data_IF_157176570323
#
_entry.id   IF_157176570323
#
_cell.length_a   1.000
_cell.length_b   1.000
_cell.length_c   1.000
_cell.angle_alpha   90.00
_cell.angle_beta   90.00
_cell.angle_gamma   90.00
#
_symmetry.space_group_name_H-M   'P 1'
#
loop_
_entity.id
_entity.type
_entity.pdbx_description
1 polymer ?
#
# COMPACT_ATOMS: atom_id res chain seq x y z
N UNK A 1 -4.68 -30.10 -18.66
CA UNK A 1 -4.97 -28.95 -17.87
C UNK A 1 -3.98 -27.83 -18.45
N UNK A 2 -4.93 -27.18 -18.65
CA UNK A 2 -3.81 -25.96 -18.84
C UNK A 2 -2.75 -25.02 -17.94
N UNK A 3 -1.69 -25.37 -18.21
CA UNK A 3 -0.21 -24.66 -17.32
C UNK A 3 -0.68 -22.77 -17.15
N UNK A 4 -1.28 -22.91 -15.87
CA UNK A 4 -1.30 -21.78 -15.29
C UNK A 4 -0.06 -20.99 -15.07
N UNK A 5 0.75 -20.32 -16.10
CA UNK A 5 2.12 -19.87 -15.92
C UNK A 5 2.00 -18.51 -15.13
N UNK A 6 2.72 -18.71 -14.10
CA UNK A 6 2.94 -17.47 -13.67
C UNK A 6 3.66 -16.15 -14.24
N UNK A 7 3.61 -15.35 -13.93
CA UNK A 7 4.53 -13.94 -14.54
C UNK A 7 4.59 -13.28 -13.60
N UNK A 8 6.01 -12.45 -13.96
CA UNK A 8 6.92 -11.24 -12.96
C UNK A 8 5.43 -10.33 -13.24
N UNK A 9 5.60 -9.93 -14.48
CA UNK A 9 4.57 -9.01 -14.42
C UNK A 9 2.95 -9.14 -14.39
N UNK A 10 1.97 -7.66 -14.09
CA UNK A 10 0.60 -7.92 -14.17
C UNK A 10 0.12 -7.69 -15.27
N UNK A 11 -1.07 -8.53 -15.90
CA UNK A 11 -1.19 -8.47 -16.83
C UNK A 11 -2.89 -7.37 -17.43
N UNK A 12 -3.45 -7.98 -16.31
CA UNK A 12 -4.79 -7.26 -15.99
C UNK A 12 -4.67 -6.28 -15.32
N UNK A 13 -5.83 -5.04 -16.16
CA UNK A 13 -5.57 -3.75 -15.52
C UNK A 13 -6.16 -3.69 -14.18
N UNK A 14 -6.60 -4.47 -12.96
CA UNK A 14 -6.76 -4.20 -11.69
C UNK A 14 -5.52 -4.88 -11.58
N UNK A 15 -4.75 -5.40 -11.72
CA UNK A 15 -2.92 -6.06 -11.47
C UNK A 15 -2.36 -4.95 -11.38
N UNK A 16 -2.60 -4.18 -12.99
CA UNK A 16 -1.58 -2.85 -12.94
C UNK A 16 -1.92 -1.76 -11.86
N UNK A 17 -2.92 -1.55 -11.57
CA UNK A 17 -3.62 -0.55 -10.65
C UNK A 17 -3.18 -1.26 -9.10
N UNK A 18 -2.81 -1.69 -9.01
CA UNK A 18 -2.63 -2.52 -7.71
C UNK A 18 -1.00 -2.54 -7.48
N UNK A 19 -0.12 -2.87 -8.30
CA UNK A 19 1.12 -2.61 -8.65
C UNK A 19 1.86 -0.88 -8.70
N UNK A 20 0.86 -0.08 -9.52
CA UNK A 20 1.42 1.27 -9.62
C UNK A 20 0.90 2.05 -7.78
N UNK A 21 -0.33 1.50 -7.52
CA UNK A 21 -0.72 1.52 -6.31
C UNK A 21 0.16 1.31 -4.58
N UNK A 22 0.83 0.22 -5.43
CA UNK A 22 2.27 -0.56 -4.11
C UNK A 22 3.03 0.66 -3.97
N UNK A 23 3.49 1.07 -5.34
CA UNK A 23 4.80 2.28 -5.77
C UNK A 23 4.14 3.48 -5.19
N UNK A 24 3.41 3.66 -5.14
CA UNK A 24 2.71 5.13 -4.58
C UNK A 24 3.14 5.36 -3.17
N UNK A 25 2.52 3.91 -2.82
CA UNK A 25 2.51 4.02 -0.50
C UNK A 25 3.82 3.71 -0.26
N UNK A 26 4.58 3.11 -1.39
CA UNK A 26 6.16 2.91 -0.89
C UNK A 26 6.80 4.79 -0.75
N UNK A 27 6.51 5.68 -1.81
CA UNK A 27 6.82 6.78 -2.28
C UNK A 27 6.32 7.27 -1.23
N UNK A 28 5.17 7.77 -0.98
CA UNK A 28 4.51 8.73 -0.14
C UNK A 28 5.14 8.24 1.27
N UNK A 29 5.53 7.04 1.56
CA UNK A 29 6.16 6.47 2.85
C UNK A 29 7.57 6.46 2.78
N UNK A 30 8.30 6.78 1.65
CA UNK A 30 9.51 7.65 1.38
C UNK A 30 9.61 8.72 1.95
N UNK A 31 8.58 9.38 1.45
CA UNK A 31 8.87 11.02 1.46
C UNK A 31 8.66 11.52 2.95
N UNK A 32 7.60 10.62 3.65
CA UNK A 32 7.36 10.96 5.12
C UNK A 32 8.28 10.19 6.29
N UNK A 33 9.23 9.04 5.90
CA UNK A 33 10.40 9.20 6.28
C UNK A 33 11.63 9.74 6.44
N UNK A 34 11.70 10.61 5.13
CA UNK A 34 12.41 11.89 4.61
C UNK A 34 12.29 12.87 5.46
N UNK A 35 10.68 13.38 5.78
CA UNK A 35 10.67 14.19 6.44
C UNK A 35 10.81 14.01 8.26
N UNK A 36 10.51 12.93 8.89
CA UNK A 36 10.87 12.80 9.86
C UNK A 36 12.80 12.59 10.21
N UNK A 37 13.11 11.99 9.11
CA UNK A 37 14.57 12.01 9.56
C UNK A 37 14.98 13.83 9.21
N UNK A 38 14.79 14.44 8.57
CA UNK A 38 15.01 15.88 8.48
C UNK A 38 14.60 16.97 9.82
N UNK A 39 13.81 16.03 10.88
CA UNK A 39 13.47 16.05 11.94
C UNK A 39 12.29 17.17 12.46
N UNK A 40 11.57 16.73 11.41
CA UNK A 40 9.88 16.86 11.87
C UNK A 40 9.00 15.71 12.73
N UNK A 41 9.03 16.07 13.46
CA UNK A 41 7.53 15.52 14.37
C UNK A 41 5.99 15.48 14.26
N UNK A 42 5.88 14.63 14.63
CA UNK A 42 4.45 14.88 14.98
C UNK A 42 3.91 15.93 16.49
N UNK A 43 3.01 16.48 16.55
CA UNK A 43 2.72 17.46 17.31
C UNK A 43 1.51 16.80 18.01
N UNK A 44 0.61 17.62 18.98
CA UNK A 44 -0.60 17.22 19.94
C UNK A 44 -1.88 16.92 19.53
N UNK A 45 -1.76 16.83 17.90
CA UNK A 45 -3.14 16.79 17.31
C UNK A 45 -2.67 16.27 15.96
N UNK A 46 -3.47 15.27 15.36
CA UNK A 46 -3.42 14.56 14.04
C UNK A 46 -3.42 15.52 12.62
N UNK A 47 -4.09 16.72 13.14
CA UNK A 47 -3.21 18.28 12.10
C UNK A 47 -2.36 19.22 12.75
N UNK A 48 -1.85 18.59 13.75
CA UNK A 48 -0.21 19.74 14.34
C UNK A 48 0.79 19.84 13.08
N UNK A 49 1.16 18.64 11.94
CA UNK A 49 1.83 18.60 11.18
C UNK A 49 1.38 17.82 9.76
N UNK A 50 0.90 19.13 9.15
CA UNK A 50 0.14 18.51 7.92
C UNK A 50 1.33 18.17 6.67
N UNK A 51 2.34 18.53 6.76
CA UNK A 51 3.45 18.08 6.15
C UNK A 51 4.05 16.55 6.59
N UNK A 52 3.94 15.94 7.39
CA UNK A 52 3.86 14.51 7.95
C UNK A 52 2.39 13.81 7.75
N UNK A 53 1.60 14.62 7.86
CA UNK A 53 0.15 14.01 7.62
C UNK A 53 -0.15 13.83 6.21
N UNK A 54 -0.27 14.47 5.46
CA UNK A 54 -0.66 13.63 4.13
C UNK A 54 0.13 13.20 3.93
N UNK A 55 1.58 12.83 3.60
CA UNK A 55 2.04 11.44 2.57
C UNK A 55 1.66 10.68 3.79
N UNK A 56 1.70 10.31 4.68
CA UNK A 56 1.84 9.17 5.97
C UNK A 56 0.14 8.97 5.16
N UNK A 57 -1.18 9.42 5.09
CA UNK A 57 -2.82 9.35 4.98
C UNK A 57 -2.84 8.92 3.36
N UNK A 58 -1.62 9.35 2.40
CA UNK A 58 -1.81 9.80 1.27
C UNK A 58 -1.13 7.69 1.05
N UNK A 59 -0.24 7.46 1.85
CA UNK A 59 0.47 6.17 1.94
C UNK A 59 -0.48 5.27 2.46
N UNK A 60 -0.84 5.05 3.40
CA UNK A 60 -2.15 4.56 3.82
C UNK A 60 -3.27 3.77 2.74
N UNK A 61 -4.23 5.10 2.27
CA UNK A 61 -4.88 4.72 1.42
C UNK A 61 -4.80 4.20 0.12
N UNK A 62 -2.90 4.57 -0.22
CA UNK A 62 -2.45 3.80 -1.34
C UNK A 62 -2.56 2.19 -1.43
N UNK A 63 -1.80 1.67 0.05
CA UNK A 63 -1.55 0.85 0.72
C UNK A 63 -2.74 -0.54 0.80
N UNK A 64 -3.80 0.57 1.22
CA UNK A 64 -5.29 -0.38 1.04
C UNK A 64 -5.94 -0.45 -0.13
N UNK A 65 -6.18 0.60 -1.09
CA UNK A 65 -6.21 0.36 -2.21
C UNK A 65 -5.65 -0.72 -3.29
N UNK A 66 -4.35 -0.67 -3.03
CA UNK A 66 -3.40 -1.93 -3.54
C UNK A 66 -3.50 -3.30 -2.89
N UNK A 67 -4.04 -3.64 -1.70
CA UNK A 67 -4.80 -4.89 -1.34
C UNK A 67 -6.52 -4.87 -2.24
N UNK A 68 -7.17 -4.35 -2.17
CA UNK A 68 -8.27 -4.10 -2.90
C UNK A 68 -8.11 -4.63 -4.36
N UNK A 69 -7.45 -3.82 -5.31
CA UNK A 69 -7.20 -4.44 -6.68
C UNK A 69 -6.75 -5.06 -6.49
N UNK A 70 -5.28 -5.47 -5.78
CA UNK A 70 -5.01 -6.48 -5.77
C UNK A 70 -5.88 -8.10 -5.69
N UNK A 71 -6.68 -8.35 -4.20
CA UNK A 71 -7.67 -9.36 -4.63
C UNK A 71 -8.22 -9.41 -5.90
N UNK A 72 -8.68 -8.31 -6.29
CA UNK A 72 -9.84 -8.57 -7.79
C UNK A 72 -9.19 -8.88 -8.58
N UNK A 73 -8.08 -8.55 -8.73
CA UNK A 73 -7.38 -8.74 -9.65
C UNK A 73 -6.97 -10.22 -9.67
N UNK A 74 -6.57 -10.96 -8.40
CA UNK A 74 -6.40 -12.18 -7.98
C UNK A 74 -7.42 -13.43 -8.30
N UNK A 75 -8.61 -12.95 -7.42
CA UNK A 75 -9.62 -13.61 -7.47
C UNK A 75 -10.24 -13.26 -8.98
N UNK A 76 -10.87 -12.02 -9.38
CA UNK A 76 -11.51 -11.83 -10.82
C UNK A 76 -10.97 -11.94 -11.94
N UNK A 77 -10.06 -11.76 -12.18
CA UNK A 77 -9.31 -11.68 -13.29
C UNK A 77 -8.40 -13.04 -13.82
N UNK A 78 -7.98 -13.55 -12.53
CA UNK A 78 -7.46 -15.08 -12.54
C UNK A 78 -5.89 -14.97 -12.30
N UNK A 79 -5.71 -13.36 -12.47
CA UNK A 79 -4.19 -13.01 -12.41
C UNK A 79 -3.48 -13.50 -11.34
N UNK A 80 -2.22 -14.20 -11.73
CA UNK A 80 -0.56 -14.97 -11.25
C UNK A 80 0.64 -14.52 -11.60
N UNK A 81 0.26 -12.86 -11.28
CA UNK A 81 1.32 -12.19 -11.37
C UNK A 81 1.96 -11.97 -10.14
N UNK A 82 3.47 -12.41 -9.62
CA UNK A 82 4.36 -12.29 -8.41
C UNK A 82 3.91 -11.09 -7.99
N UNK A 83 4.10 -9.68 -9.05
CA UNK A 83 3.97 -8.25 -8.63
C UNK A 83 2.36 -8.25 -7.83
N UNK A 84 1.52 -8.68 -8.59
CA UNK A 84 0.36 -8.87 -7.67
C UNK A 84 0.28 -9.23 -6.23
N UNK A 85 1.28 -10.46 -6.13
CA UNK A 85 0.66 -11.00 -4.80
C UNK A 85 1.34 -10.05 -4.01
N UNK A 86 2.26 -9.90 -4.16
CA UNK A 86 3.91 -9.11 -3.61
C UNK A 86 2.57 -7.82 -3.12
N UNK A 87 2.22 -7.59 -3.88
CA UNK A 87 1.22 -5.61 -3.24
C UNK A 87 0.39 -5.80 -2.91
N UNK A 88 -0.79 -6.84 -3.01
CA UNK A 88 -1.16 -7.30 -1.90
C UNK A 88 -1.02 -7.80 -0.74
N UNK A 89 -0.16 -8.67 -0.75
CA UNK A 89 0.91 -8.93 0.72
C UNK A 89 0.86 -7.76 1.47
N UNK A 90 1.93 -6.89 0.79
CA UNK A 90 2.69 -5.45 1.35
C UNK A 90 0.84 -4.40 1.98
N UNK A 91 -0.28 -4.06 0.90
CA UNK A 91 -1.46 -3.75 0.93
C UNK A 91 -2.16 -4.43 2.31
N UNK A 92 -1.95 -5.57 2.29
CA UNK A 92 -2.80 -6.29 3.73
C UNK A 92 -2.20 -6.29 5.21
N UNK A 93 -0.52 -6.02 5.17
CA UNK A 93 0.15 -5.88 6.14
C UNK A 93 0.05 -4.20 6.71
N UNK A 94 0.19 -3.39 5.79
CA UNK A 94 -0.37 -2.10 6.00
C UNK A 94 -1.80 -1.77 6.75
N UNK A 95 -2.71 -2.56 6.08
CA UNK A 95 -3.85 -2.74 6.78
C UNK A 95 -4.05 -2.96 8.02
N UNK A 96 -3.20 -4.15 8.47
CA UNK A 96 -3.28 -4.38 9.71
C UNK A 96 -2.37 -3.73 10.85
N UNK A 97 -1.33 -3.01 10.48
CA UNK A 97 -0.89 -2.12 11.19
C UNK A 97 -1.21 -1.20 11.11
N UNK A 98 -2.02 -0.13 10.30
CA UNK A 98 -2.97 0.71 10.63
C UNK A 98 -4.26 0.55 11.69
N UNK A 99 -4.67 -0.80 11.63
CA UNK A 99 -5.71 -0.93 12.41
C UNK A 99 -4.76 -1.08 13.76
N UNK A 100 -4.15 -1.58 13.94
CA UNK A 100 -3.22 -1.97 15.32
C UNK A 100 -3.43 -0.70 15.84
N UNK A 101 -2.76 0.59 15.56
CA UNK A 101 -2.37 1.97 15.49
C UNK A 101 -3.62 2.54 16.08
N UNK A 102 -4.47 1.78 15.28
CA UNK A 102 -6.06 2.92 15.65
C UNK A 102 -6.63 2.15 17.10
N UNK A 103 -5.84 0.99 17.02
CA UNK A 103 -7.48 -0.22 18.46
C UNK A 103 -6.38 0.11 19.14
N UNK A 104 -5.16 0.24 18.66
CA UNK A 104 -4.04 -0.45 20.65
C UNK A 104 -3.19 1.23 19.92
N UNK A 105 -3.32 2.69 20.37
CA UNK A 105 -2.54 3.30 20.53
C UNK A 105 -1.48 3.42 21.58
N UNK A 106 -0.32 3.16 20.96
CA UNK A 106 1.10 2.91 21.38
C UNK A 106 1.97 4.65 21.62
#
# INVERSE_FOLDING_TARGET
MNSMRISLKPKSTMGKWSTGLIIAFLLFFAVFLILVASGQRGGDTFFSNLSLTIPMLLAGVSGVSALVTGIIGIVKSRERSVLVFMATAIGLFVLVFSLGEILFPH
#
